data_IF_028307233194
#
_entry.id   IF_028307233194
#
_cell.length_a   1.000
_cell.length_b   1.000
_cell.length_c   1.000
_cell.angle_alpha   90.00
_cell.angle_beta   90.00
_cell.angle_gamma   90.00
#
_symmetry.space_group_name_H-M   'P 1'
#
loop_
_entity.id
_entity.type
_entity.pdbx_description
1 polymer ?
#
# COMPACT_ATOMS: atom_id res chain seq x y z
N UNK A 1 -18.00 24.51 6.06
CA UNK A 1 -16.42 23.75 5.33
C UNK A 1 -16.43 24.62 3.76
N UNK A 2 -16.84 25.10 2.85
CA UNK A 2 -17.16 25.88 1.89
C UNK A 2 -16.09 27.13 2.19
N UNK A 3 -16.55 28.08 3.20
CA UNK A 3 -15.81 29.28 3.17
C UNK A 3 -14.35 28.98 4.08
N UNK A 4 -14.17 27.93 4.82
CA UNK A 4 -13.11 27.38 4.95
C UNK A 4 -11.84 27.08 4.19
N UNK A 5 -12.40 26.51 2.82
CA UNK A 5 -11.82 26.31 1.52
C UNK A 5 -11.08 27.45 0.82
N UNK A 6 -12.13 28.64 0.74
CA UNK A 6 -11.86 29.81 -0.13
C UNK A 6 -10.53 30.58 1.42
N UNK A 7 -10.59 29.95 2.06
CA UNK A 7 -9.93 30.91 3.04
C UNK A 7 -8.60 30.61 3.03
N UNK A 8 -8.44 29.34 2.98
CA UNK A 8 -7.19 28.35 2.71
C UNK A 8 -6.51 28.83 1.39
N UNK A 9 -7.64 28.88 0.63
CA UNK A 9 -6.68 29.42 -0.87
C UNK A 9 -6.88 30.80 -1.10
N UNK A 10 -7.29 31.99 -0.26
CA UNK A 10 -6.78 33.04 -0.27
C UNK A 10 -5.74 33.70 0.19
N UNK A 11 -5.16 32.63 1.87
CA UNK A 11 -3.88 33.19 2.45
C UNK A 11 -2.63 32.64 1.98
N UNK A 12 -2.53 32.54 1.00
CA UNK A 12 -1.12 32.64 0.43
C UNK A 12 -0.95 34.03 -0.30
N UNK A 13 -1.92 34.53 -1.11
CA UNK A 13 -2.33 35.79 -1.47
C UNK A 13 -2.13 36.98 -0.59
N UNK A 14 -2.86 37.01 0.88
CA UNK A 14 -3.01 37.72 1.73
C UNK A 14 -1.38 37.59 2.21
N UNK A 15 -0.93 36.63 2.23
CA UNK A 15 0.73 36.17 2.98
C UNK A 15 2.04 37.60 1.94
N UNK A 16 1.13 37.28 0.58
CA UNK A 16 2.38 37.96 -0.62
C UNK A 16 2.10 39.35 -0.29
N UNK A 17 0.82 40.15 -0.18
CA UNK A 17 0.50 41.63 -0.37
C UNK A 17 1.49 41.82 1.12
N UNK A 18 1.48 41.25 2.37
CA UNK A 18 1.66 41.77 3.15
C UNK A 18 3.22 41.66 3.39
N UNK A 19 3.91 40.79 2.70
CA UNK A 19 5.28 40.61 2.54
C UNK A 19 5.64 42.07 1.51
N UNK A 20 4.88 41.94 0.75
CA UNK A 20 5.28 42.90 -0.30
C UNK A 20 5.90 44.60 0.40
N UNK A 21 4.95 44.99 1.26
CA UNK A 21 5.16 46.02 1.74
C UNK A 21 6.87 46.41 2.49
N UNK A 22 7.32 45.46 3.56
CA UNK A 22 8.62 45.78 3.75
C UNK A 22 9.27 45.76 2.56
N UNK A 23 9.06 44.51 1.41
CA UNK A 23 10.25 44.43 0.52
C UNK A 23 10.30 46.18 -0.17
N UNK A 24 9.24 46.32 -0.65
CA UNK A 24 8.90 47.82 -0.92
C UNK A 24 9.57 48.99 -0.53
N UNK A 25 9.40 48.90 0.95
CA UNK A 25 10.07 49.93 1.59
C UNK A 25 11.58 49.95 1.31
N UNK A 26 11.91 48.33 1.73
CA UNK A 26 13.80 48.32 1.56
C UNK A 26 14.40 48.80 0.54
N UNK A 27 13.38 48.59 -1.08
CA UNK A 27 13.98 48.84 -1.89
C UNK A 27 13.99 50.24 -2.15
N UNK A 28 12.98 51.18 -1.58
CA UNK A 28 12.84 52.64 -1.97
C UNK A 28 13.79 53.19 -0.78
N UNK A 29 14.23 52.36 0.28
CA UNK A 29 15.34 53.06 0.98
C UNK A 29 16.74 52.47 0.41
N UNK A 30 16.77 51.33 0.03
CA UNK A 30 18.33 50.52 -0.83
C UNK A 30 18.87 51.64 -2.19
N UNK A 31 17.74 51.69 -3.01
CA UNK A 31 18.20 52.44 -3.71
C UNK A 31 18.95 53.77 -3.83
N UNK A 32 18.89 54.65 -2.75
CA UNK A 32 19.70 55.49 -1.95
C UNK A 32 21.26 55.50 -1.35
N UNK A 33 21.33 54.07 -1.39
CA UNK A 33 22.53 53.78 -0.38
C UNK A 33 23.71 53.28 -2.22
N UNK A 34 24.65 53.75 -2.05
CA UNK A 34 25.96 53.38 -3.34
C UNK A 34 26.56 51.93 -3.08
N UNK A 35 26.11 51.42 -1.84
CA UNK A 35 26.36 49.98 -1.79
C UNK A 35 25.31 48.68 -2.33
N UNK A 36 24.22 48.97 -2.13
CA UNK A 36 23.39 47.94 -2.07
C UNK A 36 22.26 48.69 -3.51
N UNK A 37 22.93 49.50 -4.52
CA UNK A 37 22.31 49.99 -5.88
C UNK A 37 22.44 48.91 -6.87
N UNK A 38 22.56 47.70 -6.48
CA UNK A 38 23.03 46.34 -7.40
C UNK A 38 22.26 45.64 -7.17
N UNK A 39 21.56 45.19 -6.22
CA UNK A 39 20.50 44.01 -5.81
C UNK A 39 19.44 44.59 -5.52
N UNK A 40 18.85 43.73 -6.39
CA UNK A 40 17.26 44.52 -7.58
C UNK A 40 16.03 43.09 -5.85
N UNK A 41 15.80 44.12 -5.42
CA UNK A 41 15.30 43.76 -4.35
C UNK A 41 13.90 43.09 -4.47
N UNK A 42 13.05 44.06 -5.80
CA UNK A 42 11.78 42.82 -6.28
C UNK A 42 12.29 41.65 -7.36
N UNK A 43 13.56 41.54 -7.73
CA UNK A 43 13.47 40.14 -7.98
C UNK A 43 13.63 39.33 -6.75
N UNK A 44 14.63 39.28 -5.74
CA UNK A 44 14.85 38.26 -4.84
C UNK A 44 13.03 38.13 -4.04
N UNK A 45 12.31 39.30 -3.84
CA UNK A 45 10.99 39.29 -3.53
C UNK A 45 10.20 38.47 -4.14
N UNK A 46 10.32 38.10 -5.63
CA UNK A 46 9.88 37.26 -6.64
C UNK A 46 10.10 36.13 -6.61
N UNK A 47 11.48 35.34 -6.23
CA UNK A 47 12.20 34.40 -6.37
C UNK A 47 11.87 33.88 -5.18
N UNK A 48 11.88 34.49 -3.91
CA UNK A 48 11.52 34.04 -2.76
C UNK A 48 9.72 32.91 -2.95
N UNK A 49 8.98 33.94 -3.55
CA UNK A 49 7.54 33.58 -3.45
C UNK A 49 7.68 32.82 -4.93
N UNK A 50 8.70 32.61 -5.44
CA UNK A 50 8.43 31.12 -6.43
C UNK A 50 8.66 30.08 -6.12
N UNK A 51 9.89 30.17 -5.15
CA UNK A 51 10.58 29.03 -4.83
C UNK A 51 9.59 28.42 -3.37
N UNK A 52 8.72 29.34 -2.68
CA UNK A 52 7.76 28.43 -1.46
C UNK A 52 6.56 28.21 -1.79
N UNK A 53 5.70 28.88 -2.48
CA UNK A 53 4.60 28.80 -3.15
C UNK A 53 3.79 28.48 -4.89
N UNK A 54 5.59 28.72 -5.77
CA UNK A 54 5.44 27.92 -7.00
C UNK A 54 4.63 28.72 -7.85
N UNK A 55 4.73 28.42 -9.08
CA UNK A 55 4.20 29.40 -10.49
C UNK A 55 3.22 30.29 -10.28
N UNK A 56 1.96 30.03 -9.74
CA UNK A 56 0.91 31.41 -9.56
C UNK A 56 1.67 32.15 -8.88
N UNK A 57 2.05 31.67 -7.54
CA UNK A 57 2.24 32.97 -6.52
C UNK A 57 3.43 33.81 -7.04
N UNK A 58 4.21 32.96 -7.79
CA UNK A 58 5.13 33.83 -8.50
C UNK A 58 5.17 35.02 -9.58
N UNK A 59 4.01 34.84 -10.27
CA UNK A 59 3.13 34.99 -11.28
C UNK A 59 2.62 36.40 -10.46
N UNK A 60 1.90 36.37 -9.35
CA UNK A 60 1.22 37.42 -8.88
C UNK A 60 1.99 38.67 -7.71
N UNK A 61 3.15 37.98 -7.48
CA UNK A 61 4.79 39.15 -7.05
C UNK A 61 5.40 39.60 -8.25
N UNK A 62 5.11 38.94 -9.25
CA UNK A 62 5.85 39.65 -9.97
C UNK A 62 5.36 40.88 -10.69
N UNK A 63 3.51 40.68 -10.93
CA UNK A 63 2.88 41.97 -10.96
C UNK A 63 2.68 42.84 -10.17
N UNK A 64 2.66 42.61 -8.73
CA UNK A 64 2.85 43.65 -7.72
C UNK A 64 3.99 44.20 -7.44
N UNK A 65 5.58 43.39 -7.75
CA UNK A 65 7.05 44.02 -8.01
C UNK A 65 6.74 44.93 -9.40
N UNK A 66 6.24 44.67 -10.50
CA UNK A 66 6.09 45.62 -11.70
C UNK A 66 5.20 46.61 -11.41
N UNK A 67 3.81 46.65 -10.48
CA UNK A 67 3.05 47.92 -10.19
C UNK A 67 3.94 48.77 -9.11
N UNK A 68 4.65 48.40 -8.34
CA UNK A 68 5.46 49.13 -6.84
C UNK A 68 6.24 50.00 -8.02
N UNK A 69 7.20 48.95 -8.82
CA UNK A 69 8.24 49.94 -9.67
C UNK A 69 7.39 51.20 -10.42
N UNK A 70 6.49 50.88 -11.09
CA UNK A 70 5.55 51.74 -11.84
C UNK A 70 5.03 53.29 -11.14
N UNK A 71 4.47 52.35 -9.79
CA UNK A 71 4.29 53.44 -8.76
C UNK A 71 5.55 54.88 -8.35
N UNK A 72 6.23 54.01 -8.29
CA UNK A 72 7.55 54.74 -7.92
C UNK A 72 8.30 55.60 -8.58
N UNK A 73 8.21 55.13 -10.27
CA UNK A 73 8.81 55.98 -11.20
C UNK A 73 7.70 57.13 -11.65
N UNK A 74 6.34 56.80 -11.46
CA UNK A 74 5.31 58.12 -11.92
C UNK A 74 5.83 59.03 -11.00
N UNK A 75 6.55 58.51 -9.26
CA UNK A 75 6.87 59.91 -8.70
C UNK A 75 7.74 60.50 -9.11
N UNK A 76 8.29 60.29 -9.92
CA UNK A 76 9.84 61.31 -10.44
C UNK A 76 9.97 61.35 -11.60
N UNK A 77 9.28 60.78 -12.80
CA UNK A 77 8.87 60.81 -14.33
C UNK A 77 7.22 60.76 -14.84
N UNK A 78 7.57 61.58 -15.96
CA UNK A 78 6.10 61.06 -16.64
C UNK A 78 5.50 59.72 -17.00
N UNK A 79 4.56 59.18 -16.82
CA UNK A 79 4.18 57.81 -16.82
C UNK A 79 4.96 57.71 -18.43
N UNK A 80 4.31 58.39 -19.57
CA UNK A 80 5.13 58.19 -20.33
C UNK A 80 6.19 58.06 -20.74
N UNK A 81 7.77 58.37 -20.49
CA UNK A 81 8.78 58.86 -20.16
C UNK A 81 9.20 56.91 -19.76
N UNK A 82 8.90 56.73 -18.74
CA UNK A 82 8.84 55.45 -18.03
C UNK A 82 8.48 54.13 -19.10
N UNK A 83 6.99 54.59 -19.54
CA UNK A 83 6.81 53.66 -20.59
C UNK A 83 7.58 53.14 -21.96
N UNK A 84 8.25 54.73 -22.19
CA UNK A 84 9.54 54.55 -23.48
C UNK A 84 10.84 54.05 -22.86
N UNK A 85 10.52 53.60 -22.01
CA UNK A 85 12.44 53.19 -21.46
C UNK A 85 12.70 51.63 -21.66
N UNK A 86 13.53 51.82 -22.52
CA UNK A 86 14.02 49.88 -23.09
C UNK A 86 14.33 49.40 -21.93
N UNK A 87 15.16 49.91 -20.94
CA UNK A 87 15.65 49.23 -19.58
C UNK A 87 14.67 48.94 -19.05
N UNK A 88 13.54 49.49 -18.81
CA UNK A 88 12.22 48.80 -18.36
C UNK A 88 11.68 47.87 -18.62
N UNK A 89 11.57 47.32 -19.45
CA UNK A 89 10.73 45.97 -20.59
C UNK A 89 12.09 45.01 -20.42
N UNK A 90 12.99 45.05 -20.25
CA UNK A 90 14.34 43.94 -19.84
C UNK A 90 14.29 44.25 -18.61
N UNK A 91 14.17 44.73 -17.73
CA UNK A 91 13.81 44.46 -16.68
C UNK A 91 12.65 43.68 -16.50
N UNK A 92 11.68 43.78 -16.77
CA UNK A 92 10.48 43.16 -16.70
C UNK A 92 10.51 41.84 -17.15
N UNK A 93 11.30 41.61 -18.50
CA UNK A 93 11.01 40.30 -19.21
C UNK A 93 11.95 39.59 -17.74
N UNK A 94 12.82 40.22 -17.49
CA UNK A 94 14.11 39.28 -16.96
C UNK A 94 13.14 38.78 -15.38
N UNK A 95 12.78 39.86 -14.48
CA UNK A 95 11.85 39.50 -13.56
C UNK A 95 10.78 38.41 -13.81
N UNK A 96 9.69 37.98 -14.88
CA UNK A 96 9.01 37.80 -15.30
C UNK A 96 9.37 36.28 -15.37
N UNK A 97 11.02 36.01 -16.85
CA UNK A 97 11.09 34.30 -17.11
C UNK A 97 11.68 34.25 -16.13
N UNK A 98 12.70 34.83 -14.60
CA UNK A 98 13.66 34.00 -13.57
C UNK A 98 12.07 33.62 -12.94
N UNK A 99 11.11 34.42 -12.43
CA UNK A 99 10.02 34.00 -11.59
C UNK A 99 9.29 32.94 -11.73
N UNK A 100 9.00 32.51 -13.15
CA UNK A 100 7.91 31.69 -13.75
C UNK A 100 8.91 30.68 -14.11
N UNK A 101 9.93 30.80 -14.58
CA UNK A 101 11.13 29.54 -14.45
C UNK A 101 11.31 28.60 -13.15
N UNK A 102 11.86 29.58 -12.04
CA UNK A 102 11.69 28.83 -10.78
C UNK A 102 10.74 28.18 -10.23
N UNK A 103 9.45 29.09 -10.12
CA UNK A 103 8.11 28.83 -10.02
C UNK A 103 7.87 27.48 -10.66
N UNK A 104 7.49 26.80 -11.68
CA UNK A 104 7.48 25.69 -12.62
C UNK A 104 8.07 24.83 -12.29
N UNK A 105 9.73 25.21 -12.11
CA UNK A 105 10.52 24.09 -11.18
C UNK A 105 9.83 23.54 -10.00
N UNK A 106 9.63 24.18 -9.08
CA UNK A 106 9.44 24.14 -7.94
C UNK A 106 7.76 23.45 -8.02
N UNK A 107 7.05 23.22 -8.87
CA UNK A 107 5.62 22.74 -8.92
C UNK A 107 6.02 21.37 -9.79
N UNK A 108 6.59 21.23 -10.45
CA UNK A 108 7.55 19.82 -11.02
C UNK A 108 8.01 19.20 -10.10
N UNK A 109 8.70 19.48 -9.24
CA UNK A 109 9.77 18.91 -8.21
C UNK A 109 8.42 18.60 -7.12
N UNK A 110 7.91 19.40 -7.04
CA UNK A 110 6.21 19.12 -5.73
C UNK A 110 5.64 18.04 -6.15
N UNK A 111 4.93 18.12 -7.51
CA UNK A 111 4.26 16.62 -8.68
C UNK A 111 5.57 15.49 -8.39
N UNK A 112 6.42 16.15 -9.07
CA UNK A 112 7.39 14.33 -8.78
C UNK A 112 7.78 13.74 -7.71
N UNK A 113 7.52 14.53 -6.77
CA UNK A 113 7.44 13.87 -5.23
C UNK A 113 6.04 13.78 -4.38
N UNK A 114 5.23 14.12 -5.50
CA UNK A 114 3.66 13.57 -4.76
C UNK A 114 3.51 11.69 -5.70
N UNK A 115 4.43 11.94 -7.17
CA UNK A 115 3.74 10.50 -7.75
C UNK A 115 4.89 9.83 -7.07
N UNK A 116 6.04 9.60 -6.69
CA UNK A 116 7.26 8.72 -6.03
C UNK A 116 6.43 8.17 -4.31
N UNK A 117 5.67 9.13 -3.77
CA UNK A 117 4.84 8.83 -2.35
C UNK A 117 3.88 7.97 -3.12
N UNK A 118 3.10 8.06 -3.70
CA UNK A 118 2.02 7.21 -4.48
C UNK A 118 2.84 5.78 -4.70
N UNK A 119 4.26 6.07 -5.11
CA UNK A 119 4.71 4.50 -6.00
C UNK A 119 5.27 3.57 -4.70
N UNK A 120 5.69 4.55 -4.05
CA UNK A 120 6.18 4.04 -2.52
C UNK A 120 5.39 3.52 -1.77
N UNK A 121 4.03 3.70 -1.72
CA UNK A 121 2.71 3.46 -1.13
C UNK A 121 2.28 2.15 -1.77
N UNK A 122 2.14 2.36 -2.82
CA UNK A 122 2.14 1.01 -3.85
C UNK A 122 2.70 -0.26 -3.95
N UNK A 123 4.30 0.04 -3.87
CA UNK A 123 5.28 -0.82 -3.33
C UNK A 123 5.33 -1.47 -2.00
N UNK A 124 4.53 -0.57 -1.11
CA UNK A 124 4.79 -1.15 0.31
C UNK A 124 3.48 -1.93 0.32
N UNK A 125 2.05 -1.94 -0.50
CA UNK A 125 1.10 -2.13 -0.69
C UNK A 125 1.45 -4.12 -1.02
N UNK A 126 2.04 -3.95 -2.46
CA UNK A 126 2.68 -5.27 -3.16
C UNK A 126 3.69 -6.06 -2.74
N UNK A 127 4.43 -5.87 -1.58
CA UNK A 127 4.95 -6.54 -0.60
C UNK A 127 4.47 -7.15 0.19
N UNK A 128 3.28 -6.42 0.85
CA UNK A 128 2.74 -6.98 2.05
C UNK A 128 1.88 -8.43 1.16
N UNK A 129 1.00 -8.00 0.13
CA UNK A 129 0.43 -9.06 -0.53
C UNK A 129 1.33 -10.48 -0.82
N UNK A 130 2.44 -10.01 -1.45
CA UNK A 130 3.54 -11.13 -1.61
C UNK A 130 3.86 -11.59 -0.59
N UNK A 131 4.20 -11.14 0.55
CA UNK A 131 4.27 -11.27 2.29
C UNK A 131 3.24 -12.92 3.15
N UNK A 132 1.61 -12.19 2.67
CA UNK A 132 1.06 -12.96 2.89
C UNK A 132 1.03 -14.03 1.95
N UNK A 133 1.39 -14.17 0.53
CA UNK A 133 0.76 -15.63 -0.73
C UNK A 133 1.60 -16.19 0.17
N UNK A 134 2.85 -15.41 0.49
CA UNK A 134 4.03 -16.30 0.55
C UNK A 134 4.04 -17.24 1.99
N UNK A 135 3.23 -16.30 3.23
CA UNK A 135 3.34 -17.43 4.46
C UNK A 135 1.34 -18.45 4.01
N UNK A 136 0.75 -18.17 2.79
CA UNK A 136 -0.43 -19.16 2.90
C UNK A 136 0.40 -20.21 2.14
N UNK A 137 1.45 -19.74 1.16
CA UNK A 137 1.83 -20.98 0.17
C UNK A 137 2.67 -22.08 1.16
N UNK A 138 3.71 -21.19 2.06
CA UNK A 138 4.74 -21.89 3.67
C UNK A 138 3.26 -22.75 3.74
N UNK A 139 2.35 -22.61 4.73
CA UNK A 139 1.19 -23.55 5.26
C UNK A 139 0.63 -24.39 3.96
N UNK A 140 0.40 -24.21 3.06
CA UNK A 140 -0.13 -25.02 2.15
C UNK A 140 0.96 -26.32 2.07
N UNK A 141 2.25 -25.64 1.65
CA UNK A 141 3.23 -26.84 1.81
C UNK A 141 3.40 -27.67 3.12
N UNK A 142 3.70 -27.39 4.12
CA UNK A 142 3.29 -27.56 5.51
C UNK A 142 1.93 -29.04 5.73
N UNK A 143 0.84 -27.83 5.12
CA UNK A 143 0.13 -29.47 5.21
C UNK A 143 -0.03 -30.44 3.89
N UNK A 144 0.55 -30.03 3.30
CA UNK A 144 0.63 -30.78 2.17
C UNK A 144 1.84 -32.33 2.73
N UNK A 145 2.52 -31.73 3.01
CA UNK A 145 3.80 -32.65 3.70
C UNK A 145 2.82 -33.67 4.74
N UNK A 146 2.43 -33.17 5.31
CA UNK A 146 1.80 -33.56 6.63
C UNK A 146 0.93 -34.74 5.91
N UNK A 147 -0.03 -34.03 5.12
CA UNK A 147 -0.61 -35.10 4.02
C UNK A 147 -0.18 -36.29 3.68
N UNK A 148 1.17 -36.83 3.03
CA UNK A 148 1.91 -37.19 2.55
C UNK A 148 2.26 -38.13 3.16
N UNK A 149 2.91 -37.47 4.71
CA UNK A 149 3.39 -38.62 5.59
C UNK A 149 2.72 -39.17 6.24
N UNK A 150 1.01 -39.00 6.82
CA UNK A 150 0.16 -39.52 6.97
C UNK A 150 -0.37 -40.75 6.16
N UNK A 151 -0.14 -40.58 4.88
CA UNK A 151 -0.68 -41.21 3.91
C UNK A 151 0.00 -42.37 3.82
N UNK A 152 1.80 -42.44 3.57
CA UNK A 152 3.00 -43.23 3.87
C UNK A 152 2.21 -43.82 4.61
N UNK A 153 2.37 -43.45 5.98
CA UNK A 153 2.04 -44.37 7.20
C UNK A 153 0.54 -44.80 6.75
N UNK A 154 -0.48 -45.10 6.20
CA UNK A 154 -1.73 -45.55 6.08
C UNK A 154 -1.43 -46.75 4.82
N UNK A 155 -0.40 -46.23 3.68
CA UNK A 155 -0.29 -47.55 2.79
C UNK A 155 0.65 -48.73 3.82
N UNK A 156 2.01 -48.39 5.01
CA UNK A 156 2.45 -49.24 5.46
C UNK A 156 1.56 -50.29 6.05
N UNK A 157 0.30 -49.60 6.56
CA UNK A 157 -0.31 -50.33 7.52
C UNK A 157 -1.14 -50.85 6.74
N UNK A 158 -2.08 -50.60 5.65
CA UNK A 158 -2.34 -51.38 4.87
C UNK A 158 -1.78 -52.93 4.26
N UNK A 159 -0.49 -52.59 4.12
CA UNK A 159 0.08 -53.61 3.64
C UNK A 159 0.68 -54.39 4.89
N UNK A 160 1.07 -54.17 6.03
CA UNK A 160 0.96 -55.29 6.57
C UNK A 160 -0.39 -55.81 7.29
N UNK A 161 -1.70 -55.30 7.12
CA UNK A 161 -2.67 -55.72 7.08
C UNK A 161 -3.16 -56.77 6.69
N UNK A 162 -2.58 -56.25 4.79
CA UNK A 162 -3.11 -57.22 3.66
C UNK A 162 -2.01 -58.64 4.07
N UNK A 163 -0.73 -58.67 4.35
CA UNK A 163 0.20 -59.46 4.54
C UNK A 163 -0.32 -60.50 5.43
N UNK A 164 -1.41 -59.84 6.37
CA UNK A 164 -1.74 -61.05 7.66
C UNK A 164 -2.76 -61.80 7.33
N UNK A 165 -3.18 -61.64 5.99
CA UNK A 165 -4.46 -61.80 5.74
C UNK A 165 -4.41 -62.73 4.73
N UNK A 166 -3.36 -63.33 4.34
CA UNK A 166 -2.48 -64.94 3.75
C UNK A 166 -1.94 -65.93 4.53
N UNK A 167 -3.11 -66.19 5.01
CA UNK A 167 -3.28 -67.10 6.27
C UNK A 167 -3.75 -68.64 5.41
N UNK A 168 -3.44 -69.49 5.48
CA UNK A 168 -3.76 -70.83 5.00
C UNK A 168 -5.18 -71.28 5.56
N UNK A 169 -5.87 -70.81 6.95
CA UNK A 169 -6.52 -71.25 7.18
C UNK A 169 -8.15 -70.54 7.04
N UNK A 170 -9.01 -70.94 7.05
CA UNK A 170 -10.06 -69.76 6.73
C UNK A 170 -11.05 -69.30 7.69
N UNK A 171 -10.70 -69.65 8.64
CA UNK A 171 -11.58 -69.29 10.09
C UNK A 171 -10.63 -68.09 10.68
N UNK A 172 -9.22 -68.29 10.44
CA UNK A 172 -8.11 -66.91 10.49
C UNK A 172 -8.27 -66.02 10.02
N UNK A 173 -9.03 -66.27 8.41
CA UNK A 173 -9.40 -64.86 7.91
C UNK A 173 -10.26 -64.05 7.98
N UNK A 174 -11.34 -64.68 8.70
CA UNK A 174 -12.31 -63.67 9.61
C UNK A 174 -12.07 -63.04 10.52
N UNK A 175 -11.35 -63.32 11.25
CA UNK A 175 -10.41 -63.04 12.39
C UNK A 175 -9.86 -61.43 12.09
N UNK A 176 -9.16 -61.66 11.41
CA UNK A 176 -8.16 -61.26 11.12
C UNK A 176 -8.74 -59.77 9.92
N UNK A 177 -9.51 -59.83 9.31
CA UNK A 177 -10.50 -59.03 8.29
C UNK A 177 -11.45 -58.52 9.58
N UNK A 178 -11.83 -58.92 10.27
CA UNK A 178 -12.40 -57.55 11.73
C UNK A 178 -11.33 -56.85 12.43
N UNK A 179 -10.10 -56.85 12.37
CA UNK A 179 -9.68 -56.78 12.93
C UNK A 179 -8.93 -55.61 12.11
N UNK A 180 -8.34 -55.92 10.95
CA UNK A 180 -8.14 -55.08 9.90
C UNK A 180 -9.72 -54.14 9.83
N UNK A 181 -10.35 -54.11 9.70
CA UNK A 181 -12.03 -53.48 9.94
C UNK A 181 -11.83 -52.49 10.74
N UNK A 182 -11.44 -52.86 11.83
CA UNK A 182 -11.48 -52.30 13.39
C UNK A 182 -10.14 -51.20 13.32
N UNK A 183 -8.91 -51.56 12.71
CA UNK A 183 -7.90 -50.23 12.56
C UNK A 183 -7.93 -49.28 11.56
N UNK A 184 -8.91 -49.88 10.70
CA UNK A 184 -9.03 -49.25 9.38
C UNK A 184 -10.31 -47.86 9.10
N UNK A 185 -10.98 -48.57 10.54
CA UNK A 185 -12.43 -47.33 10.90
C UNK A 185 -11.89 -46.72 12.28
N UNK A 186 -11.31 -47.15 12.86
CA UNK A 186 -10.70 -46.65 13.98
C UNK A 186 -12.37 -47.15 15.22
N UNK A 187 -13.01 -47.93 15.12
CA UNK A 187 -13.98 -49.11 15.40
C UNK A 187 -13.64 -49.46 16.64
N UNK A 188 -13.81 -49.79 17.73
CA UNK A 188 -13.53 -50.86 18.90
C UNK A 188 -14.40 -52.24 18.32
N UNK A 189 -15.12 -52.18 18.22
CA UNK A 189 -16.49 -53.35 17.83
C UNK A 189 -16.57 -53.59 16.52
N UNK A 190 -16.32 -55.10 15.79
CA UNK A 190 -16.57 -55.00 14.90
C UNK A 190 -17.00 -56.28 14.75
N UNK A 191 -18.34 -56.92 14.17
CA UNK A 191 -18.60 -58.42 14.14
C UNK A 191 -18.66 -58.96 12.56
N UNK A 192 -18.50 -59.80 11.69
CA UNK A 192 -18.32 -60.37 10.88
C UNK A 192 -19.61 -61.42 10.82
N UNK A 193 -20.94 -61.20 10.28
CA UNK A 193 -21.24 -62.51 9.78
C UNK A 193 -21.91 -63.00 8.77
N UNK A 194 -22.32 -64.34 8.74
CA UNK A 194 -22.46 -64.47 7.41
C UNK A 194 -23.93 -65.37 7.25
N UNK A 195 -24.51 -64.37 6.62
CA UNK A 195 -26.03 -64.58 6.33
C UNK A 195 -26.35 -65.61 5.35
N UNK A 196 -26.78 -66.95 5.70
CA UNK A 196 -27.12 -67.92 4.80
C UNK A 196 -29.12 -67.82 4.98
N UNK A 197 -29.25 -68.48 3.59
CA UNK A 197 -30.94 -68.21 3.14
C UNK A 197 -31.91 -66.68 3.82
N UNK A 198 -31.49 -66.14 3.84
CA UNK A 198 -32.45 -64.40 4.34
C UNK A 198 -32.56 -64.64 5.65
N UNK A 199 -32.58 -66.01 6.63
CA UNK A 199 -33.22 -65.66 7.87
C UNK A 199 -32.24 -66.16 8.79
N UNK A 200 -31.33 -66.27 8.75
CA UNK A 200 -30.32 -66.88 10.05
C UNK A 200 -28.73 -65.89 9.42
N UNK A 201 -28.20 -65.29 10.43
CA UNK A 201 -27.24 -64.81 10.31
C UNK A 201 -25.87 -65.18 11.32
N UNK A 202 -24.93 -66.21 10.78
CA UNK A 202 -24.34 -66.49 11.33
C UNK A 202 -22.88 -65.51 12.35
N UNK A 203 -22.32 -65.32 13.07
CA UNK A 203 -20.95 -64.51 13.50
C UNK A 203 -20.00 -65.75 13.16
N UNK A 204 -19.27 -65.10 12.50
CA UNK A 204 -18.26 -65.50 11.72
C UNK A 204 -16.43 -64.98 12.79
N UNK A 205 -16.72 -64.14 12.77
CA UNK A 205 -15.69 -63.51 13.85
C UNK A 205 -16.35 -62.02 14.69
N UNK A 206 -15.72 -61.50 15.76
CA UNK A 206 -15.87 -60.16 16.48
C UNK A 206 -14.80 -59.70 17.30
N UNK A 207 -14.25 -59.08 17.40
CA UNK A 207 -13.53 -57.95 18.02
C UNK A 207 -13.51 -58.07 19.37
N UNK A 208 -14.76 -57.97 19.63
CA UNK A 208 -15.44 -57.51 21.09
C UNK A 208 -15.40 -59.73 21.79
N UNK A 209 -15.20 -59.79 22.65
CA UNK A 209 -15.82 -60.79 23.67
C UNK A 209 -17.70 -60.30 23.37
N UNK A 210 -18.20 -60.65 22.61
CA UNK A 210 -19.51 -60.71 22.82
C UNK A 210 -19.96 -61.75 24.17
N UNK A 211 -20.33 -61.10 24.97
CA UNK A 211 -20.70 -62.41 26.33
C UNK A 211 -22.30 -62.92 25.68
N UNK A 212 -21.94 -64.32 25.21
CA UNK A 212 -23.42 -64.64 25.03
C UNK A 212 -23.70 -65.37 26.04
N UNK A 213 -24.69 -64.34 26.53
CA UNK A 213 -25.97 -64.59 27.33
C UNK A 213 -26.80 -65.82 26.95
N UNK A 214 -26.42 -67.29 27.79
CA UNK A 214 -27.35 -68.46 27.11
C UNK A 214 -28.51 -67.85 28.22
N UNK A 215 -29.12 -67.64 27.00
CA UNK A 215 -31.02 -67.22 26.39
C UNK A 215 -31.36 -68.46 26.14
N UNK A 216 -30.97 -69.68 26.22
CA UNK A 216 -31.49 -70.78 25.36
C UNK A 216 -31.77 -71.93 26.63
N UNK A 217 -33.04 -71.52 27.94
CA UNK A 217 -33.75 -72.52 28.67
C UNK A 217 -34.82 -72.22 29.00
N UNK A 218 -35.97 -71.90 28.59
CA UNK A 218 -37.04 -72.12 29.07
C UNK A 218 -38.14 -72.51 27.47
#
# INVERSE_FOLDING_TARGET
KWLAHIFQAALPFIENMICFIPFFMINNRVTESAYFARLDCYLLYVLLFAIVYGQQQASFSAILSIGGYFFRQMYHRTGFEVALDYNTYVWIAQLMILGLSVGYLRDQLSSMKADKADEITYLNNRLKDIEEINAINTRLKNDLETQVVNQSDSIGKIFEITSSLDSDEPESVFFHAAEVVSQLMDCRDVAIYNVSNRNYARLMSSTCLLYTSDAADE
#
